data_IF_859749566478
#
_entry.id   IF_859749566478
#
_cell.length_a   1.000
_cell.length_b   1.000
_cell.length_c   1.000
_cell.angle_alpha   90.00
_cell.angle_beta   90.00
_cell.angle_gamma   90.00
#
_symmetry.space_group_name_H-M   'P 1'
#
loop_
_entity.id
_entity.type
_entity.pdbx_description
1 polymer ?
#
# COMPACT_ATOMS: atom_id res chain seq x y z
N UNK A 1 -10.09 -5.14 -15.33
CA UNK A 1 -8.87 -5.62 -14.83
C UNK A 1 -7.71 -4.84 -15.35
N UNK A 2 -7.29 -5.11 -15.82
CA UNK A 2 -5.78 -4.75 -16.81
C UNK A 2 -5.66 -2.92 -16.62
N UNK A 3 -6.70 -2.39 -17.09
CA UNK A 3 -6.71 -1.16 -17.20
C UNK A 3 -6.77 -0.41 -16.02
N UNK A 4 -7.62 -1.00 -15.02
CA UNK A 4 -8.29 -0.32 -13.56
C UNK A 4 -6.89 -0.55 -12.87
N UNK A 5 -5.78 -1.94 -12.84
CA UNK A 5 -4.56 -1.65 -12.51
C UNK A 5 -3.81 -0.36 -12.97
N UNK A 6 -3.80 -0.35 -14.26
CA UNK A 6 -3.15 1.28 -14.82
C UNK A 6 -3.16 2.15 -14.11
N UNK A 7 -4.78 2.77 -14.32
CA UNK A 7 -5.37 3.85 -13.76
C UNK A 7 -4.99 3.57 -12.27
N UNK A 8 -5.03 2.76 -11.30
CA UNK A 8 -4.44 2.21 -9.63
C UNK A 8 -3.17 2.99 -9.72
N UNK A 9 -2.36 2.36 -10.39
CA UNK A 9 -0.96 2.49 -10.47
C UNK A 9 -0.16 4.04 -10.77
N UNK A 10 -0.83 4.73 -12.07
CA UNK A 10 -1.01 6.02 -12.04
C UNK A 10 -1.38 7.24 -10.66
N UNK A 11 -2.91 6.76 -10.39
CA UNK A 11 -2.98 7.51 -9.41
C UNK A 11 -1.99 7.75 -8.31
N UNK A 12 -1.80 6.10 -7.98
CA UNK A 12 -0.24 6.16 -6.97
C UNK A 12 0.76 6.73 -7.28
N UNK A 13 1.24 6.95 -8.40
CA UNK A 13 2.30 7.64 -8.62
C UNK A 13 1.93 9.40 -8.25
N UNK A 14 0.60 10.01 -9.00
CA UNK A 14 0.90 11.19 -8.28
C UNK A 14 0.75 11.24 -7.31
N UNK A 15 -0.36 10.43 -6.02
CA UNK A 15 0.24 10.33 -4.79
C UNK A 15 1.72 10.33 -4.02
N UNK A 16 2.44 9.45 -4.53
CA UNK A 16 3.47 9.09 -4.36
C UNK A 16 4.18 10.52 -4.64
N UNK A 17 3.92 11.33 -5.77
CA UNK A 17 4.39 12.85 -6.36
C UNK A 17 4.43 13.85 -5.03
N UNK A 18 3.04 13.93 -4.36
CA UNK A 18 2.45 14.49 -3.25
C UNK A 18 2.89 14.75 -1.86
N UNK A 19 4.09 13.48 -2.03
CA UNK A 19 4.23 12.85 -0.60
C UNK A 19 5.37 14.41 -0.32
N UNK A 20 4.89 14.50 0.62
CA UNK A 20 6.49 15.27 0.89
C UNK A 20 6.36 15.53 2.97
N UNK A 21 7.54 15.82 3.63
CA UNK A 21 6.99 16.25 5.07
C UNK A 21 6.24 17.49 5.25
N UNK A 22 5.26 17.58 5.98
CA UNK A 22 4.33 18.51 6.30
C UNK A 22 3.08 18.32 6.06
N UNK A 23 2.81 17.41 4.69
CA UNK A 23 1.59 17.31 4.35
C UNK A 23 0.79 16.32 5.35
N UNK A 24 -0.75 16.65 5.27
CA UNK A 24 -1.50 15.82 6.33
C UNK A 24 -1.83 14.03 5.47
N UNK A 25 -1.89 13.20 6.11
CA UNK A 25 -2.00 11.91 5.68
C UNK A 25 -3.81 12.07 4.50
N UNK A 26 -4.50 12.59 5.15
CA UNK A 26 -5.81 13.09 4.28
C UNK A 26 -5.69 13.59 3.28
N UNK A 27 -4.71 15.05 2.74
CA UNK A 27 -4.33 15.48 1.55
C UNK A 27 -3.67 14.70 1.03
N UNK A 28 -2.93 13.48 1.71
CA UNK A 28 -2.13 12.92 0.85
C UNK A 28 -3.04 11.76 0.29
N UNK A 29 -3.91 11.00 0.68
CA UNK A 29 -5.29 10.33 0.77
C UNK A 29 -6.04 10.89 -0.56
N UNK A 30 -6.21 11.99 -0.63
CA UNK A 30 -6.90 12.78 -1.26
C UNK A 30 -6.37 12.77 -2.69
N UNK A 31 -5.48 12.86 -3.26
CA UNK A 31 -4.77 12.36 -4.53
C UNK A 31 -4.80 11.10 -5.16
N UNK A 32 -4.85 9.77 -4.39
CA UNK A 32 -5.34 8.80 -4.52
C UNK A 32 -6.91 8.70 -5.05
N UNK A 33 -8.10 9.59 -4.68
CA UNK A 33 -9.27 9.93 -4.60
C UNK A 33 -9.25 10.53 -5.84
N UNK A 34 -8.39 11.45 -5.92
CA UNK A 34 -8.63 12.25 -7.10
C UNK A 34 -8.40 11.94 -9.03
N UNK A 35 -7.18 10.92 -8.20
CA UNK A 35 -6.14 10.64 -9.59
C UNK A 35 -7.21 8.96 -10.10
N UNK A 36 -8.34 8.29 -9.19
CA UNK A 36 -9.03 7.61 -9.28
C UNK A 36 -10.46 8.11 -10.51
N UNK A 37 -10.95 8.94 -9.53
CA UNK A 37 -12.26 9.72 -10.20
C UNK A 37 -11.83 10.05 -11.56
N UNK A 38 -10.80 10.81 -11.76
CA UNK A 38 -10.28 11.36 -13.09
C UNK A 38 -10.18 10.41 -14.12
N UNK A 39 -10.22 9.37 -13.43
CA UNK A 39 -9.83 8.12 -14.43
C UNK A 39 -10.76 7.37 -15.05
N UNK A 40 -12.02 7.70 -14.46
CA UNK A 40 -13.64 7.39 -14.24
C UNK A 40 -13.66 5.98 -13.04
N UNK A 41 -12.81 5.69 -12.16
CA UNK A 41 -12.72 4.91 -11.15
C UNK A 41 -14.07 5.34 -10.33
N UNK A 42 -14.63 4.82 -9.49
CA UNK A 42 -15.80 4.90 -8.81
C UNK A 42 -15.39 5.06 -7.14
N UNK A 43 -14.90 4.40 -6.35
CA UNK A 43 -14.68 4.83 -4.83
C UNK A 43 -13.48 4.40 -3.67
N UNK A 44 -13.12 4.03 -3.03
CA UNK A 44 -12.23 3.60 -2.56
C UNK A 44 -12.68 2.85 -0.76
N UNK A 45 -12.68 1.41 -0.81
CA UNK A 45 -13.40 1.11 0.34
C UNK A 45 -13.15 0.83 1.75
N UNK A 46 -11.86 1.24 2.03
CA UNK A 46 -11.18 1.88 3.34
C UNK A 46 -10.65 2.91 3.40
N UNK A 47 -10.04 3.26 4.66
CA UNK A 47 -8.80 4.46 5.14
C UNK A 47 -7.71 3.86 5.12
N UNK A 48 -7.09 3.01 4.59
CA UNK A 48 -5.69 2.48 4.94
C UNK A 48 -4.69 2.82 4.29
N UNK A 49 -4.35 4.13 4.83
CA UNK A 49 -3.40 5.04 4.85
C UNK A 49 -3.11 5.33 5.78
N UNK A 50 -1.74 5.12 6.74
CA UNK A 50 -1.16 5.71 7.82
C UNK A 50 0.48 5.67 7.46
N UNK A 51 0.99 6.84 8.76
CA UNK A 51 2.17 7.14 9.02
C UNK A 51 2.80 7.34 10.13
N UNK A 52 4.07 6.69 9.84
CA UNK A 52 5.02 7.00 10.82
C UNK A 52 4.36 5.52 12.49
N UNK A 53 4.66 6.04 13.21
CA UNK A 53 3.98 5.15 14.55
C UNK A 53 2.78 4.90 14.22
N UNK A 54 1.46 5.49 13.67
CA UNK A 54 0.64 5.04 13.41
C UNK A 54 0.42 3.64 12.50
N UNK A 55 1.28 3.06 11.78
CA UNK A 55 1.35 2.13 10.62
C UNK A 55 1.27 0.46 11.94
N UNK A 56 1.86 0.98 12.96
CA UNK A 56 1.75 -0.02 13.67
C UNK A 56 0.95 0.06 15.27
N UNK A 57 -0.56 -0.79 15.91
CA UNK A 57 -0.92 -1.38 14.94
C UNK A 57 -1.50 -1.07 13.18
N UNK A 58 -1.45 -2.23 12.59
CA UNK A 58 -2.17 -1.73 10.98
C UNK A 58 -3.24 -1.96 11.42
N UNK A 59 -4.04 -1.22 10.02
CA UNK A 59 -5.46 -1.28 9.88
C UNK A 59 -6.00 0.20 11.28
N UNK A 60 -4.90 1.18 11.00
CA UNK A 60 -5.31 2.92 11.93
C UNK A 60 -5.50 3.59 10.33
N UNK A 61 -7.10 4.40 11.10
CA UNK A 61 -7.33 4.53 9.43
C UNK A 61 -6.62 5.92 9.48
N UNK A 62 -6.79 6.84 8.25
CA UNK A 62 -5.89 8.02 7.31
C UNK A 62 -6.68 8.93 8.27
N UNK A 63 -5.69 9.74 8.95
CA UNK A 63 -6.57 11.14 10.05
C UNK A 63 -5.85 12.31 9.40
N UNK A 64 -6.01 12.95 10.60
CA UNK A 64 -5.59 14.53 10.14
C UNK A 64 -4.36 14.83 10.79
N UNK A 65 -3.62 13.42 10.79
CA UNK A 65 -1.73 13.48 11.44
C UNK A 65 -1.09 14.26 9.84
N UNK A 66 0.13 15.39 10.16
CA UNK A 66 1.15 15.29 9.76
C UNK A 66 1.91 14.12 9.56
N UNK A 67 2.71 13.95 8.44
CA UNK A 67 3.32 13.37 7.87
C UNK A 67 5.13 13.88 8.36
N UNK A 68 6.01 13.26 9.01
CA UNK A 68 7.26 13.60 9.21
C UNK A 68 7.92 13.56 8.10
N UNK A 69 9.35 14.30 8.05
CA UNK A 69 10.15 13.56 7.56
C UNK A 69 11.12 12.24 8.14
N UNK A 70 11.37 11.10 7.47
CA UNK A 70 11.91 9.82 7.90
C UNK A 70 10.81 9.22 8.08
N UNK A 71 9.08 9.83 8.46
CA UNK A 71 8.46 8.40 8.54
C UNK A 71 8.08 7.54 6.89
N UNK A 72 7.83 5.91 7.38
CA UNK A 72 7.41 5.18 6.55
C UNK A 72 5.89 5.61 6.31
N UNK A 73 5.35 5.70 5.07
CA UNK A 73 3.49 5.71 4.93
C UNK A 73 3.37 4.35 3.74
N UNK A 74 2.75 4.12 4.81
CA UNK A 74 2.13 2.70 4.39
C UNK A 74 0.75 2.53 4.16
N UNK A 75 0.15 2.01 3.13
CA UNK A 75 -1.11 2.04 2.58
C UNK A 75 -1.70 1.24 1.53
N UNK A 76 -2.99 0.77 1.60
CA UNK A 76 -3.81 0.08 0.84
C UNK A 76 -4.19 0.73 -0.06
N UNK A 77 -4.67 0.51 -1.30
CA UNK A 77 -5.33 0.98 -2.39
C UNK A 77 -6.93 0.64 -1.94
N UNK A 78 -7.20 -0.52 -2.15
CA UNK A 78 -8.58 -0.92 -1.57
C UNK A 78 -9.72 -0.06 -2.68
N UNK A 79 -9.40 -0.12 -3.67
CA UNK A 79 -9.61 1.20 -4.88
C UNK A 79 -10.60 0.05 -5.80
N UNK A 80 -11.74 0.82 -5.74
CA UNK A 80 -12.67 0.50 -6.92
C UNK A 80 -12.53 1.49 -8.15
N UNK A 81 -11.82 0.97 -9.19
CA UNK A 81 -10.97 1.32 -10.47
C UNK A 81 -12.28 1.55 -11.52
N UNK A 82 -11.90 1.98 -12.24
CA UNK A 82 -12.59 2.14 -13.95
C UNK A 82 -13.11 0.81 -14.50
N UNK A 83 -14.35 0.97 -14.84
CA UNK A 83 -15.03 -0.31 -15.07
C UNK A 83 -15.34 -1.15 -13.96
N UNK A 84 -15.44 -0.52 -12.98
CA UNK A 84 -16.07 -1.52 -11.27
C UNK A 84 -15.06 -2.27 -11.11
N UNK A 85 -13.71 -2.73 -11.40
CA UNK A 85 -12.66 -3.52 -11.17
C UNK A 85 -12.40 -3.34 -9.65
N UNK A 86 -11.84 -3.56 -8.61
CA UNK A 86 -10.92 -3.79 -7.92
C UNK A 86 -9.29 -3.97 -8.24
N UNK A 87 -8.77 -3.08 -7.64
CA UNK A 87 -7.14 -3.01 -7.63
C UNK A 87 -6.77 -2.59 -6.50
N UNK A 88 -6.42 -3.56 -5.55
CA UNK A 88 -5.98 -4.01 -4.46
C UNK A 88 -4.56 -4.23 -4.43
N UNK A 89 -3.83 -3.14 -4.10
CA UNK A 89 -2.27 -2.80 -4.13
C UNK A 89 -2.15 -2.16 -2.93
N UNK A 90 -1.14 -3.00 -2.10
CA UNK A 90 -0.52 -2.34 -1.08
C UNK A 90 1.32 -1.80 -1.24
N UNK A 91 1.58 -0.86 -0.45
CA UNK A 91 2.72 -0.33 -0.75
C UNK A 91 3.01 0.33 0.29
N UNK A 92 4.90 0.83 0.64
CA UNK A 92 4.91 1.31 1.50
C UNK A 92 6.20 2.01 1.09
N UNK A 93 5.61 3.59 1.35
CA UNK A 93 6.94 4.50 0.70
C UNK A 93 7.77 5.04 2.43
N UNK A 94 8.99 5.40 2.29
CA UNK A 94 10.11 6.79 3.15
C UNK A 94 9.33 7.97 2.72
N UNK A 95 9.07 9.09 3.51
CA UNK A 95 9.03 10.76 3.50
C UNK A 95 10.47 11.00 3.81
N UNK A 96 10.07 11.79 2.69
CA UNK A 96 11.76 12.52 2.60
C UNK A 96 12.72 12.37 1.99
N UNK A 97 14.20 12.83 1.48
CA UNK A 97 14.93 12.47 0.79
C UNK A 97 15.97 11.61 1.72
N UNK A 98 15.85 11.43 2.73
CA UNK A 98 16.75 10.35 3.83
C UNK A 98 16.63 8.37 3.19
N UNK A 99 17.89 8.05 3.97
CA UNK A 99 18.04 7.16 4.13
C UNK A 99 17.11 6.25 4.92
N UNK A 100 16.12 5.09 4.96
CA UNK A 100 15.55 4.29 6.07
C UNK A 100 16.87 3.71 6.75
N UNK A 101 15.89 3.76 7.96
CA UNK A 101 16.94 3.08 9.30
C UNK A 101 17.57 1.36 8.89
N UNK A 102 18.16 0.72 9.28
CA UNK A 102 18.05 -0.55 9.30
C UNK A 102 16.78 -1.62 9.43
N UNK A 103 16.17 -1.01 10.59
CA UNK A 103 15.38 -1.95 10.49
C UNK A 103 14.06 -1.79 9.64
N UNK A 104 13.59 -0.03 9.61
CA UNK A 104 12.35 -0.44 8.65
C UNK A 104 12.85 -0.79 6.91
N UNK A 105 14.54 -0.72 6.91
CA UNK A 105 14.91 -1.96 5.65
C UNK A 105 14.75 -3.05 5.48
N UNK A 106 15.28 -3.54 7.03
CA UNK A 106 15.37 -5.20 7.30
C UNK A 106 13.46 -5.79 7.61
N UNK A 107 12.57 -4.63 7.88
CA UNK A 107 11.05 -4.94 7.52
C UNK A 107 10.68 -5.26 6.23
N UNK A 108 10.92 -3.93 5.88
CA UNK A 108 10.81 -4.03 4.36
C UNK A 108 11.16 -5.13 3.30
N UNK A 109 11.98 -5.66 3.66
CA UNK A 109 12.62 -6.82 3.22
C UNK A 109 12.08 -7.99 3.41
N UNK A 110 12.03 -8.41 4.74
CA UNK A 110 10.75 -9.68 5.21
C UNK A 110 9.55 -9.32 4.55
N UNK A 111 9.12 -8.24 4.05
CA UNK A 111 7.62 -8.06 3.93
C UNK A 111 7.46 -8.56 2.32
N UNK A 112 8.82 -8.15 1.22
CA UNK A 112 8.88 -8.09 0.35
C UNK A 112 9.35 -9.67 -0.34
N UNK A 113 9.85 -9.96 0.94
CA UNK A 113 10.33 -11.96 0.94
C UNK A 113 9.09 -12.75 0.68
N UNK A 114 8.16 -12.53 1.75
CA UNK A 114 7.68 -13.26 2.26
C UNK A 114 6.41 -12.95 0.37
N UNK A 115 5.85 -12.01 0.06
CA UNK A 115 5.50 -11.77 -0.50
C UNK A 115 5.79 -12.74 -2.28
N UNK A 116 6.91 -12.69 -2.31
CA UNK A 116 7.71 -12.83 -3.49
C UNK A 116 7.90 -14.42 -3.11
N UNK A 117 7.87 -15.08 -2.27
CA UNK A 117 7.98 -16.56 -1.68
C UNK A 117 6.55 -17.00 -2.62
N UNK A 118 5.54 -16.42 -1.62
CA UNK A 118 4.00 -16.89 -1.43
C UNK A 118 4.07 -16.53 -2.86
N UNK A 119 3.99 -15.92 -3.80
CA UNK A 119 3.47 -15.97 -4.99
C UNK A 119 4.07 -16.74 -6.32
N UNK A 120 5.19 -17.59 -5.90
CA UNK A 120 5.50 -18.79 -6.64
C UNK A 120 4.88 -19.96 -6.53
N UNK A 121 4.05 -19.83 -5.06
CA UNK A 121 3.13 -20.96 -5.28
C UNK A 121 1.78 -21.39 -5.63
N UNK A 122 1.78 -19.97 -6.05
CA UNK A 122 0.47 -19.83 -7.11
C UNK A 122 0.60 -20.27 -8.43
N UNK A 123 -0.38 -21.60 -8.61
CA UNK A 123 -0.30 -22.22 -10.28
C UNK A 123 -1.26 -23.01 -10.04
N UNK A 124 -2.00 -23.01 -11.08
CA UNK A 124 -2.97 -24.10 -11.07
C UNK A 124 -2.98 -25.76 -10.82
N UNK A 125 -3.97 -25.98 -10.21
CA UNK A 125 -4.32 -27.07 -9.26
C UNK A 125 -3.01 -27.17 -7.81
N UNK A 126 -2.99 -25.91 -7.28
CA UNK A 126 -2.88 -25.90 -6.07
C UNK A 126 -4.12 -25.84 -5.14
N UNK A 127 -4.23 -27.15 -3.87
CA UNK A 127 -5.57 -26.38 -3.17
C UNK A 127 -5.15 -25.00 -2.21
N UNK A 128 -6.11 -24.65 -1.67
CA UNK A 128 -5.72 -23.70 -0.79
C UNK A 128 -5.71 -24.09 0.34
N UNK A 129 -5.35 -25.29 0.49
CA UNK A 129 -5.21 -25.87 1.81
C UNK A 129 -3.37 -25.72 1.94
N UNK A 130 -2.95 -26.13 0.81
CA UNK A 130 -1.81 -26.72 0.27
C UNK A 130 -0.82 -25.34 0.46
N UNK A 131 -1.66 -24.47 -0.38
CA UNK A 131 -1.20 -22.78 -0.27
C UNK A 131 -0.53 -22.23 0.75
N UNK A 132 -1.93 -22.57 1.68
CA UNK A 132 -1.91 -21.72 3.12
C UNK A 132 -0.38 -22.41 4.30
N UNK A 133 -0.44 -23.90 3.98
CA UNK A 133 0.27 -24.64 4.73
C UNK A 133 2.02 -24.64 3.97
N UNK A 134 2.21 -24.13 3.26
CA UNK A 134 2.98 -23.68 2.59
C UNK A 134 4.11 -22.79 2.40
N UNK A 135 2.94 -21.42 2.86
CA UNK A 135 3.50 -20.23 2.42
C UNK A 135 4.37 -19.77 3.40
N UNK A 136 5.61 -18.38 3.43
CA UNK A 136 5.68 -18.13 4.37
C UNK A 136 5.41 -17.35 5.13
N UNK A 137 5.73 -17.88 6.70
CA UNK A 137 5.32 -16.88 7.47
C UNK A 137 6.38 -15.76 8.17
N UNK A 138 6.04 -14.74 8.06
CA UNK A 138 7.01 -13.91 8.72
C UNK A 138 7.68 -13.98 10.21
N UNK A 139 9.15 -13.73 10.74
CA UNK A 139 9.64 -14.18 11.86
C UNK A 139 8.23 -13.15 12.91
N UNK A 140 8.33 -13.66 14.02
CA UNK A 140 7.74 -13.23 14.83
C UNK A 140 8.12 -12.09 15.78
N UNK A 141 7.47 -11.21 16.18
CA UNK A 141 7.94 -9.80 16.84
C UNK A 141 9.08 -10.64 18.40
#
# INVERSE_FOLDING_TARGET
MRRAIVACEAAMGEMEGALKPGISENELWAELHRGNIARGGEWIETRLLSSGPRTNPWFQECSSRIVEDGDLVAFDTDLIGPYGFCADLSRTWLCGDGRPSDEQHDLFRIAADQIAHNTVLMRPGISFRDLVERSAVPPGD
#
